data_IF_391745003590
#
_entry.id   IF_391745003590
#
_cell.length_a   1.000
_cell.length_b   1.000
_cell.length_c   1.000
_cell.angle_alpha   90.00
_cell.angle_beta   90.00
_cell.angle_gamma   90.00
#
_symmetry.space_group_name_H-M   'P 1'
#
loop_
_entity.id
_entity.type
_entity.pdbx_description
1 polymer ?
#
# COMPACT_ATOMS: atom_id res chain seq x y z
N UNK A 1 -16.83 -2.69 47.84
CA UNK A 1 -16.65 -3.88 46.99
C UNK A 1 -16.30 -4.19 45.24
N UNK A 2 -14.94 -3.49 45.01
CA UNK A 2 -14.93 -3.55 43.58
C UNK A 2 -13.45 -4.35 42.99
N UNK A 3 -13.67 -5.85 42.93
CA UNK A 3 -12.13 -6.46 42.89
C UNK A 3 -12.26 -7.66 42.06
N UNK A 4 -13.71 -7.71 41.11
CA UNK A 4 -13.83 -8.75 40.45
C UNK A 4 -14.05 -8.72 39.17
N UNK A 5 -14.04 -7.26 38.72
CA UNK A 5 -13.78 -7.06 37.02
C UNK A 5 -12.50 -7.20 36.24
N UNK A 6 -11.01 -6.98 36.87
CA UNK A 6 -10.18 -7.04 36.16
C UNK A 6 -9.44 -8.26 35.91
N UNK A 7 -9.16 -9.02 37.59
CA UNK A 7 -9.08 -10.57 37.64
C UNK A 7 -9.90 -11.76 36.19
N UNK A 8 -11.03 -11.19 35.92
CA UNK A 8 -11.31 -12.28 34.94
C UNK A 8 -11.52 -11.72 33.80
N UNK A 9 -11.08 -10.44 33.32
CA UNK A 9 -10.67 -9.81 32.16
C UNK A 9 -9.09 -10.36 31.39
N UNK A 10 -8.17 -10.05 32.49
CA UNK A 10 -7.22 -10.79 32.61
C UNK A 10 -6.99 -12.30 32.55
N UNK A 11 -7.87 -13.34 33.05
CA UNK A 11 -7.88 -14.60 32.58
C UNK A 11 -8.70 -14.79 31.27
N UNK A 12 -9.45 -14.11 30.94
CA UNK A 12 -9.94 -14.25 29.23
C UNK A 12 -8.96 -13.97 28.28
N UNK A 13 -8.09 -13.13 28.65
CA UNK A 13 -7.16 -12.59 27.55
C UNK A 13 -5.83 -14.06 27.69
N UNK A 14 -5.29 -14.06 28.82
CA UNK A 14 -4.44 -15.76 28.60
C UNK A 14 -5.08 -16.49 28.28
N UNK A 15 -6.29 -16.89 28.79
CA UNK A 15 -7.02 -18.45 28.07
C UNK A 15 -6.92 -18.33 26.44
N UNK A 16 -7.03 -16.70 25.87
CA UNK A 16 -7.20 -16.49 24.54
C UNK A 16 -5.46 -16.73 23.83
N UNK A 17 -4.96 -16.30 24.45
CA UNK A 17 -3.03 -16.18 23.96
C UNK A 17 -2.88 -17.25 24.06
N UNK A 18 -3.33 -18.36 25.15
CA UNK A 18 -3.06 -19.72 25.00
C UNK A 18 -3.54 -20.76 24.27
N UNK A 19 -4.87 -20.50 23.82
CA UNK A 19 -5.52 -21.38 22.55
C UNK A 19 -5.11 -21.20 21.45
N UNK A 20 -4.67 -19.53 20.81
CA UNK A 20 -3.81 -19.19 19.85
C UNK A 20 -2.32 -19.74 19.65
N UNK A 21 -1.46 -19.96 20.90
CA UNK A 21 -0.36 -20.81 20.81
C UNK A 21 -1.01 -22.41 20.43
N UNK A 22 -1.62 -22.98 21.11
CA UNK A 22 -1.75 -24.12 20.94
C UNK A 22 -2.34 -24.65 19.63
N UNK A 23 -3.15 -23.92 18.83
CA UNK A 23 -3.92 -23.22 17.33
C UNK A 23 -2.87 -23.90 16.54
N UNK A 24 -1.76 -22.77 16.91
CA UNK A 24 -0.29 -22.82 15.71
C UNK A 24 0.51 -23.99 16.01
N UNK A 25 0.95 -24.43 17.34
CA UNK A 25 1.26 -25.25 17.63
C UNK A 25 0.72 -26.90 16.60
N UNK A 26 -0.64 -27.10 16.67
CA UNK A 26 -1.42 -28.10 15.88
C UNK A 26 -1.02 -27.78 14.57
N UNK A 27 -1.37 -26.37 13.72
CA UNK A 27 -1.04 -26.27 12.37
C UNK A 27 0.80 -26.55 11.84
N UNK A 28 1.28 -26.21 13.11
CA UNK A 28 3.03 -26.32 12.56
C UNK A 28 3.38 -27.94 12.90
N UNK A 29 2.56 -29.02 13.35
CA UNK A 29 2.84 -30.52 14.07
C UNK A 29 2.47 -30.84 13.56
N UNK A 30 1.29 -30.77 12.95
CA UNK A 30 0.32 -31.51 12.49
C UNK A 30 -0.28 -31.07 10.66
N UNK A 31 -0.12 -30.16 10.87
CA UNK A 31 -0.80 -29.48 9.42
C UNK A 31 -2.21 -28.84 9.40
N UNK A 32 -2.73 -28.95 10.57
CA UNK A 32 -4.05 -28.88 10.65
C UNK A 32 -4.78 -27.45 11.33
N UNK A 33 -4.72 -26.77 10.74
CA UNK A 33 -5.60 -25.72 10.86
C UNK A 33 -6.95 -25.85 11.85
N UNK A 34 -7.16 -25.30 13.02
CA UNK A 34 -8.12 -25.95 13.90
C UNK A 34 -8.09 -24.17 14.63
N UNK A 35 -9.06 -23.90 14.62
CA UNK A 35 -9.79 -22.18 15.09
C UNK A 35 -9.19 -22.06 16.44
N UNK A 36 -8.79 -21.36 17.03
CA UNK A 36 -7.99 -21.11 18.54
C UNK A 36 -9.66 -21.41 19.66
N UNK A 37 -10.63 -20.91 19.15
CA UNK A 37 -12.18 -21.48 19.88
C UNK A 37 -12.54 -22.99 20.65
N UNK A 38 -11.72 -23.16 19.40
CA UNK A 38 -12.19 -25.00 18.89
C UNK A 38 -11.24 -25.79 19.72
N UNK A 39 -10.06 -25.22 19.81
CA UNK A 39 -8.97 -26.00 20.42
C UNK A 39 -9.37 -26.27 22.08
N UNK A 40 -8.83 -27.67 22.26
CA UNK A 40 -9.20 -28.56 23.39
C UNK A 40 -8.18 -29.01 24.33
N UNK A 41 -8.00 -29.06 25.41
CA UNK A 41 -7.04 -29.53 26.11
C UNK A 41 -7.31 -30.67 26.45
N UNK A 42 -8.72 -31.37 26.89
CA UNK A 42 -9.36 -32.52 26.86
C UNK A 42 -9.57 -32.98 25.53
N UNK A 43 -9.09 -33.92 25.06
CA UNK A 43 -9.50 -34.29 23.53
C UNK A 43 -10.06 -35.85 23.78
N UNK A 44 -11.20 -36.00 24.64
CA UNK A 44 -11.66 -37.41 24.88
C UNK A 44 -12.55 -37.42 24.09
N UNK A 45 -13.29 -36.61 23.39
CA UNK A 45 -13.88 -36.77 22.56
C UNK A 45 -14.01 -37.77 21.37
N UNK A 46 -14.54 -38.30 21.01
CA UNK A 46 -14.17 -39.28 19.66
C UNK A 46 -13.80 -38.53 18.29
N UNK A 47 -14.64 -37.10 18.24
CA UNK A 47 -14.24 -36.44 16.99
C UNK A 47 -12.92 -35.74 16.93
N UNK A 48 -12.52 -35.61 18.39
CA UNK A 48 -11.02 -34.66 18.21
C UNK A 48 -9.85 -35.70 17.40
N UNK A 49 -9.60 -35.19 16.61
CA UNK A 49 -8.38 -35.83 15.27
C UNK A 49 -7.18 -35.99 16.17
N UNK A 50 -7.06 -35.54 17.33
CA UNK A 50 -5.89 -35.17 17.97
C UNK A 50 -5.66 -35.72 19.39
N UNK A 51 -4.48 -35.58 19.99
CA UNK A 51 -4.49 -35.70 21.55
C UNK A 51 -2.94 -35.06 22.14
N UNK A 52 -2.73 -34.57 23.23
CA UNK A 52 -1.73 -33.89 23.93
C UNK A 52 -0.77 -34.60 24.29
N UNK A 53 0.28 -35.00 23.72
CA UNK A 53 1.47 -35.76 24.15
C UNK A 53 2.48 -34.95 25.29
N UNK A 54 3.09 -35.32 26.10
CA UNK A 54 3.72 -34.59 27.23
C UNK A 54 4.30 -35.48 28.54
N UNK A 55 4.98 -34.54 29.48
CA UNK A 55 5.38 -35.72 30.46
C UNK A 55 4.27 -35.69 31.23
N UNK A 56 4.38 -36.85 32.54
CA UNK A 56 3.68 -37.29 33.38
C UNK A 56 3.50 -36.35 34.42
N UNK A 57 3.96 -35.63 34.41
CA UNK A 57 4.06 -34.22 35.66
C UNK A 57 2.92 -33.15 34.93
N UNK A 58 2.49 -33.26 33.71
CA UNK A 58 1.50 -32.74 33.46
C UNK A 58 -0.04 -33.19 32.47
N UNK A 59 -0.44 -34.73 33.05
CA UNK A 59 -1.17 -35.54 32.65
C UNK A 59 -2.61 -35.39 33.27
N UNK A 60 -2.45 -34.49 34.62
CA UNK A 60 -3.13 -34.17 35.33
C UNK A 60 -3.95 -33.00 34.59
N UNK A 61 -2.89 -31.65 33.98
CA UNK A 61 -3.33 -30.10 33.66
C UNK A 61 -3.87 -30.41 32.18
N UNK A 62 -3.17 -31.46 31.45
CA UNK A 62 -3.61 -32.14 29.99
C UNK A 62 -5.44 -32.62 29.80
N UNK A 63 -5.47 -33.41 31.42
CA UNK A 63 -6.49 -34.22 31.38
C UNK A 63 -7.94 -32.88 31.73
N UNK A 64 -7.53 -31.55 32.16
CA UNK A 64 -8.76 -30.52 32.51
C UNK A 64 -8.95 -30.02 31.19
N UNK A 65 -10.29 -28.88 31.74
CA UNK A 65 -10.37 -27.71 30.69
C UNK A 65 -9.76 -26.54 30.72
N UNK A 66 -9.43 -25.79 29.82
CA UNK A 66 -8.91 -24.49 30.20
C UNK A 66 -9.88 -23.86 30.51
N UNK A 67 -11.07 -24.00 30.98
CA UNK A 67 -11.54 -22.80 31.72
C UNK A 67 -11.58 -23.39 33.03
N UNK A 68 -11.10 -24.37 33.61
CA UNK A 68 -10.83 -25.32 35.19
C UNK A 68 -9.30 -24.51 35.23
N UNK A 69 -8.44 -24.70 34.64
CA UNK A 69 -7.12 -24.14 34.72
C UNK A 69 -6.82 -22.80 35.58
N UNK A 70 -5.88 -22.63 36.33
CA UNK A 70 -5.54 -20.99 36.83
C UNK A 70 -4.67 -20.57 35.93
N UNK A 71 -5.06 -19.26 36.36
CA UNK A 71 -3.86 -18.44 35.59
C UNK A 71 -2.26 -18.50 35.41
N UNK A 72 -1.88 -18.96 37.05
CA UNK A 72 -0.72 -19.68 36.58
C UNK A 72 -0.46 -20.86 35.45
N UNK A 73 -1.65 -21.43 35.38
CA UNK A 73 -1.57 -22.74 34.58
C UNK A 73 -1.71 -22.82 33.23
N UNK A 74 -2.52 -21.45 33.06
CA UNK A 74 -2.27 -20.92 31.39
C UNK A 74 -1.20 -20.65 30.91
N UNK A 75 -0.09 -19.87 31.79
CA UNK A 75 0.80 -19.25 31.26
C UNK A 75 2.00 -20.32 31.19
N UNK A 76 2.06 -21.17 31.91
CA UNK A 76 2.83 -22.07 32.07
C UNK A 76 2.95 -23.18 31.19
N UNK A 77 1.17 -23.65 30.68
CA UNK A 77 1.02 -24.55 29.52
C UNK A 77 1.57 -23.69 28.35
N UNK A 78 1.36 -22.37 27.82
CA UNK A 78 1.99 -21.43 27.05
C UNK A 78 3.61 -21.78 27.33
N UNK A 79 4.27 -21.43 28.01
CA UNK A 79 5.38 -21.77 27.68
C UNK A 79 6.23 -23.37 27.72
N UNK A 80 5.46 -24.06 28.04
CA UNK A 80 5.55 -25.45 28.00
C UNK A 80 5.24 -26.10 26.50
N UNK A 81 4.58 -25.51 25.62
CA UNK A 81 3.63 -25.69 24.65
C UNK A 81 4.72 -24.68 23.40
N UNK A 82 5.25 -23.98 23.90
CA UNK A 82 6.58 -23.19 23.10
C UNK A 82 7.53 -23.67 23.07
N UNK A 83 7.88 -24.75 24.25
CA UNK A 83 9.24 -24.98 24.06
C UNK A 83 9.17 -26.61 23.44
N UNK A 84 7.49 -27.07 23.39
CA UNK A 84 8.04 -27.80 22.28
C UNK A 84 7.96 -29.59 23.16
N UNK A 85 7.60 -29.17 24.78
CA UNK A 85 7.60 -30.52 25.56
C UNK A 85 6.65 -30.91 25.75
N UNK A 86 5.31 -30.19 25.15
CA UNK A 86 3.76 -30.95 25.28
C UNK A 86 3.20 -30.84 23.88
N UNK A 87 3.46 -32.03 22.83
CA UNK A 87 2.85 -31.61 21.66
C UNK A 87 1.75 -32.68 21.06
N UNK A 88 1.37 -31.92 20.42
CA UNK A 88 -0.04 -32.88 19.40
C UNK A 88 -0.22 -34.20 18.72
N UNK A 89 -0.18 -34.98 18.91
CA UNK A 89 -0.05 -35.97 18.21
C UNK A 89 -1.93 -36.51 17.60
N UNK A 90 -1.51 -36.97 16.28
CA UNK A 90 -2.50 -37.75 15.70
C UNK A 90 -3.49 -38.91 16.49
N UNK A 91 -4.60 -39.38 16.98
CA UNK A 91 -5.49 -40.21 17.18
C UNK A 91 -4.77 -41.48 15.67
N UNK A 92 -4.28 -42.18 16.08
CA UNK A 92 -4.31 -43.19 14.51
C UNK A 92 -5.63 -43.80 14.55
N UNK A 93 -5.93 -43.58 13.33
CA UNK A 93 -7.07 -44.06 12.49
C UNK A 93 -6.84 -45.43 12.47
N UNK A 94 -5.80 -46.10 12.24
CA UNK A 94 -5.26 -47.16 12.32
C UNK A 94 -5.46 -48.33 13.73
N UNK A 95 -6.52 -48.01 14.60
CA UNK A 95 -6.59 -48.68 15.67
C UNK A 95 -7.80 -49.36 15.03
N UNK A 96 -8.62 -49.54 14.49
CA UNK A 96 -9.84 -50.47 14.05
C UNK A 96 -10.00 -51.12 12.96
N UNK A 97 -8.78 -51.79 12.14
CA UNK A 97 -8.99 -52.43 10.94
C UNK A 97 -8.86 -54.04 11.41
N UNK A 98 -9.27 -54.14 12.95
CA UNK A 98 -9.66 -55.65 13.27
C UNK A 98 -10.78 -55.73 13.09
N UNK A 99 -11.30 -56.26 12.07
CA UNK A 99 -12.83 -56.97 12.21
C UNK A 99 -13.78 -56.36 11.08
N UNK A 100 -12.96 -55.40 10.46
CA UNK A 100 -14.48 -55.31 9.35
C UNK A 100 -13.67 -56.22 8.02
N UNK A 101 -15.40 -56.64 7.92
CA UNK A 101 -15.65 -57.95 6.94
C UNK A 101 -15.11 -57.30 5.68
N UNK A 102 -13.66 -57.75 5.01
CA UNK A 102 -13.44 -57.76 3.69
C UNK A 102 -14.00 -58.68 2.48
N UNK A 103 -15.26 -58.29 2.02
CA UNK A 103 -15.43 -58.37 0.96
C UNK A 103 -14.32 -57.86 -0.37
N UNK A 104 -13.65 -59.00 -0.14
CA UNK A 104 -12.36 -58.82 -1.16
C UNK A 104 -12.78 -58.85 -2.25
N UNK A 105 -13.26 -57.58 -2.92
CA UNK A 105 -12.88 -56.80 -4.14
C UNK A 105 -11.75 -57.49 -4.90
N UNK A 106 -11.59 -58.38 -6.09
CA UNK A 106 -10.61 -58.98 -6.43
C UNK A 106 -9.66 -57.71 -6.72
N UNK A 107 -8.62 -57.67 -6.86
CA UNK A 107 -6.90 -56.91 -6.78
C UNK A 107 -7.24 -56.29 -8.39
N UNK A 108 -7.36 -56.92 -8.92
CA UNK A 108 -8.17 -56.20 -10.20
C UNK A 108 -8.89 -55.26 -10.60
N UNK A 109 -9.85 -55.08 -9.82
CA UNK A 109 -11.29 -53.96 -9.61
C UNK A 109 -9.96 -52.70 -8.73
N UNK A 110 -9.49 -53.14 -7.57
CA UNK A 110 -8.81 -52.32 -7.16
C UNK A 110 -7.91 -51.31 -8.18
N UNK A 111 -6.82 -52.23 -8.42
CA UNK A 111 -6.09 -51.74 -10.06
C UNK A 111 -6.58 -51.06 -11.06
N UNK A 112 -8.00 -51.54 -11.52
CA UNK A 112 -8.31 -50.44 -12.30
C UNK A 112 -9.24 -49.20 -11.72
N UNK A 113 -9.19 -49.20 -10.81
CA UNK A 113 -9.80 -47.66 -10.02
C UNK A 113 -8.67 -47.03 -9.53
N UNK A 114 -7.42 -47.67 -9.38
CA UNK A 114 -6.21 -46.89 -9.00
C UNK A 114 -5.94 -46.05 -10.34
N UNK A 115 -6.02 -46.85 -11.46
CA UNK A 115 -5.36 -47.02 -12.88
C UNK A 115 -6.20 -45.35 -13.63
N UNK A 116 -8.06 -45.87 -13.14
CA UNK A 116 -9.05 -44.35 -13.29
C UNK A 116 -8.35 -43.56 -12.66
N UNK A 117 -8.47 -43.19 -11.56
CA UNK A 117 -7.46 -41.93 -10.56
C UNK A 117 -6.17 -41.57 -10.60
N UNK A 118 -5.80 -42.28 -11.09
CA UNK A 118 -4.24 -41.57 -11.85
C UNK A 118 -3.99 -41.09 -13.16
N UNK A 119 -5.07 -41.86 -14.25
CA UNK A 119 -5.58 -41.06 -15.13
C UNK A 119 -5.94 -39.56 -15.28
N UNK A 120 -7.19 -39.15 -14.16
CA UNK A 120 -8.09 -37.89 -13.60
C UNK A 120 -6.77 -37.22 -13.12
N UNK A 121 -5.81 -37.83 -12.51
CA UNK A 121 -5.00 -36.89 -11.80
C UNK A 121 -3.74 -36.25 -12.59
N UNK A 122 -3.83 -36.81 -13.60
CA UNK A 122 -2.48 -36.67 -14.92
C UNK A 122 -3.16 -35.76 -15.54
N UNK A 123 -4.22 -35.54 -15.79
CA UNK A 123 -5.80 -34.32 -16.67
C UNK A 123 -5.76 -33.20 -15.93
N UNK A 124 -5.44 -33.47 -14.92
CA UNK A 124 -5.68 -32.43 -13.53
C UNK A 124 -4.35 -31.74 -13.40
N UNK A 125 -3.14 -32.39 -13.22
CA UNK A 125 -2.05 -31.96 -13.19
C UNK A 125 -1.45 -30.92 -15.03
N UNK A 126 -2.05 -31.32 -16.10
CA UNK A 126 -1.86 -31.39 -17.26
C UNK A 126 -2.41 -29.89 -17.12
N UNK A 127 -4.27 -29.82 -17.07
CA UNK A 127 -4.72 -28.58 -16.74
C UNK A 127 -4.18 -27.19 -16.16
N UNK A 128 -3.51 -27.93 -14.81
CA UNK A 128 -3.06 -26.81 -13.85
C UNK A 128 -2.01 -25.97 -14.33
N UNK A 129 -0.72 -27.48 -15.30
CA UNK A 129 0.31 -26.63 -16.27
C UNK A 129 -0.11 -25.46 -16.93
N UNK A 130 -1.47 -25.74 -17.76
CA UNK A 130 -1.49 -24.85 -18.97
C UNK A 130 -2.00 -23.56 -18.14
N UNK A 131 -2.75 -23.64 -16.68
CA UNK A 131 -3.40 -22.35 -16.49
C UNK A 131 -2.36 -21.88 -15.60
N UNK A 132 -1.23 -22.14 -14.94
CA UNK A 132 -0.22 -22.04 -14.73
C UNK A 132 0.85 -21.21 -15.49
N UNK A 133 1.12 -21.65 -16.69
CA UNK A 133 1.50 -21.48 -17.73
C UNK A 133 1.02 -19.86 -19.09
N UNK A 134 -0.58 -19.79 -18.86
CA UNK A 134 -1.24 -18.79 -19.16
C UNK A 134 -0.75 -17.35 -18.37
N UNK A 135 -1.32 -17.50 -17.00
CA UNK A 135 -0.75 -16.89 -16.01
C UNK A 135 0.67 -16.35 -16.02
N UNK A 136 1.40 -16.64 -15.93
CA UNK A 136 2.89 -16.35 -16.16
C UNK A 136 3.47 -14.98 -17.13
N UNK A 137 2.51 -16.16 -18.47
CA UNK A 137 2.41 -15.07 -19.72
C UNK A 137 1.64 -13.70 -19.00
N UNK A 138 0.63 -13.59 -18.65
CA UNK A 138 0.19 -12.79 -18.57
C UNK A 138 0.76 -11.99 -17.33
N UNK A 139 1.39 -12.29 -16.20
CA UNK A 139 2.27 -11.77 -15.45
C UNK A 139 3.45 -10.61 -16.38
N UNK A 140 3.86 -11.77 -17.51
CA UNK A 140 5.22 -11.02 -17.89
C UNK A 140 4.51 -9.89 -18.79
N UNK A 141 3.90 -10.19 -19.13
CA UNK A 141 3.05 -8.93 -20.34
C UNK A 141 2.48 -7.75 -19.49
N UNK A 142 1.84 -7.84 -18.13
CA UNK A 142 1.45 -6.92 -16.97
C UNK A 142 3.13 -6.19 -16.60
N UNK A 143 4.24 -6.95 -16.35
CA UNK A 143 5.64 -6.14 -16.16
C UNK A 143 6.30 -5.70 -16.89
N UNK A 144 5.58 -5.91 -18.59
CA UNK A 144 6.14 -5.02 -19.65
C UNK A 144 5.61 -3.70 -19.63
N UNK A 145 4.46 -3.73 -19.48
CA UNK A 145 3.31 -2.69 -19.48
C UNK A 145 3.29 -1.47 -18.53
N UNK A 146 4.03 -2.45 -17.49
CA UNK A 146 3.90 -1.81 -15.78
C UNK A 146 5.56 -0.60 -16.24
N UNK A 147 6.35 -1.41 -17.06
CA UNK A 147 7.92 -0.73 -17.00
C UNK A 147 8.26 -0.05 -18.12
N UNK A 148 7.05 0.18 -18.94
CA UNK A 148 7.00 1.02 -20.16
C UNK A 148 5.87 2.20 -19.23
N UNK A 149 4.64 2.50 -18.61
CA UNK A 149 4.36 3.68 -18.23
C UNK A 149 5.00 4.23 -16.86
N UNK A 150 6.04 3.42 -16.47
CA UNK A 150 7.44 4.15 -15.30
C UNK A 150 8.13 4.54 -16.50
N UNK A 151 8.49 4.48 -17.41
CA UNK A 151 9.53 4.87 -18.00
C UNK A 151 8.85 6.40 -18.60
N UNK A 152 7.43 6.17 -19.22
CA UNK A 152 6.72 7.56 -19.77
C UNK A 152 6.56 8.65 -18.59
N UNK A 153 6.04 7.65 -17.49
CA UNK A 153 5.94 8.68 -16.21
C UNK A 153 7.39 9.82 -15.91
N UNK A 154 8.39 9.11 -16.18
CA UNK A 154 9.62 9.47 -16.02
C UNK A 154 9.98 10.81 -16.62
N UNK A 155 9.62 10.28 -18.13
CA UNK A 155 10.08 11.49 -19.16
C UNK A 155 8.58 12.65 -19.13
N UNK A 156 7.91 12.37 -18.51
CA UNK A 156 6.82 13.42 -18.21
C UNK A 156 7.03 14.10 -17.46
N UNK A 157 7.87 13.82 -16.42
CA UNK A 157 8.38 14.60 -15.31
C UNK A 157 9.53 15.38 -15.43
N UNK A 158 10.13 15.02 -16.37
CA UNK A 158 11.53 15.66 -16.99
C UNK A 158 10.83 17.07 -17.96
N UNK A 159 9.97 16.54 -18.75
CA UNK A 159 9.42 17.34 -19.76
C UNK A 159 8.90 18.69 -18.81
N UNK A 160 7.73 18.45 -17.79
CA UNK A 160 7.46 19.32 -17.09
C UNK A 160 8.67 20.47 -16.24
N UNK A 161 9.45 19.42 -16.20
CA UNK A 161 10.97 20.81 -15.06
C UNK A 161 11.00 21.02 -16.16
N UNK A 162 11.40 21.09 -17.06
CA UNK A 162 12.36 21.79 -18.57
C UNK A 162 10.99 23.03 -18.54
N UNK A 163 9.79 22.26 -18.49
CA UNK A 163 8.42 23.55 -18.63
C UNK A 163 8.82 24.65 -17.54
N UNK A 164 9.08 23.74 -16.53
CA UNK A 164 8.68 25.01 -15.19
C UNK A 164 9.85 25.92 -15.08
N UNK A 165 10.63 25.29 -15.82
CA UNK A 165 11.90 26.33 -15.84
C UNK A 165 12.20 27.51 -16.53
N UNK A 166 11.87 27.69 -17.79
CA UNK A 166 11.21 27.99 -19.03
C UNK A 166 9.49 29.14 -18.40
N UNK A 167 9.34 28.66 -17.94
CA UNK A 167 8.10 29.62 -16.99
C UNK A 167 8.72 30.60 -16.44
N UNK A 168 9.78 30.08 -15.85
CA UNK A 168 10.55 31.01 -14.38
C UNK A 168 11.33 31.85 -15.25
N UNK A 169 11.96 31.26 -16.10
CA UNK A 169 12.84 32.50 -16.36
C UNK A 169 12.17 33.57 -17.38
N UNK A 170 10.76 33.17 -18.29
CA UNK A 170 9.76 34.46 -18.89
C UNK A 170 9.20 35.27 -17.61
N UNK A 171 9.07 34.48 -15.98
CA UNK A 171 8.62 35.79 -15.24
C UNK A 171 9.79 35.97 -14.80
N UNK A 172 10.75 35.84 -14.70
CA UNK A 172 11.92 36.99 -14.29
C UNK A 172 12.42 37.91 -15.47
N UNK A 173 11.78 37.42 -16.67
CA UNK A 173 11.98 38.86 -17.87
C UNK A 173 11.15 39.59 -17.99
N UNK A 174 10.07 39.01 -17.48
CA UNK A 174 8.93 39.97 -17.60
C UNK A 174 9.12 40.75 -16.21
N UNK A 175 9.50 40.69 -15.01
CA UNK A 175 9.83 41.29 -14.31
C UNK A 175 10.92 42.72 -14.20
N UNK A 176 12.00 42.13 -14.90
CA UNK A 176 13.09 42.62 -15.12
C UNK A 176 12.42 43.84 -16.32
N UNK A 177 11.55 43.80 -17.61
CA UNK A 177 10.67 44.92 -18.12
C UNK A 177 10.41 45.43 -17.67
N UNK A 178 9.18 45.26 -16.57
CA UNK A 178 8.49 46.20 -15.76
C UNK A 178 9.01 46.78 -15.09
N UNK A 179 10.32 46.43 -14.73
CA UNK A 179 11.27 47.55 -13.78
C UNK A 179 11.98 48.38 -14.68
N UNK A 180 12.69 47.27 -15.59
CA UNK A 180 13.10 49.21 -16.44
C UNK A 180 12.04 50.00 -16.99
N UNK A 181 10.63 49.48 -17.43
CA UNK A 181 9.41 50.48 -17.85
C UNK A 181 9.27 51.36 -17.05
N UNK A 182 8.93 51.12 -15.81
CA UNK A 182 8.74 51.81 -14.35
C UNK A 182 9.78 53.15 -14.22
N UNK A 183 10.99 52.39 -14.84
CA UNK A 183 12.53 53.99 -14.39
C UNK A 183 12.10 54.58 -15.66
N UNK A 184 11.90 54.17 -16.66
CA UNK A 184 11.96 55.22 -17.82
C UNK A 184 10.93 55.69 -17.65
N UNK A 185 9.74 55.13 -17.07
CA UNK A 185 8.50 56.14 -16.83
C UNK A 185 8.66 57.30 -15.91
N UNK A 186 9.05 57.34 -14.62
CA UNK A 186 9.70 58.00 -13.66
C UNK A 186 10.87 59.16 -14.19
N UNK A 187 12.17 58.57 -15.11
CA UNK A 187 12.80 59.52 -15.63
C UNK A 187 11.62 60.49 -16.67
N UNK A 188 11.14 60.15 -17.66
CA UNK A 188 10.25 60.68 -18.34
C UNK A 188 9.31 61.93 -17.73
N UNK A 189 9.09 61.30 -16.73
CA UNK A 189 8.04 62.59 -15.59
C UNK A 189 9.13 63.65 -14.82
N UNK A 190 10.27 63.05 -14.75
CA UNK A 190 11.34 63.94 -14.35
C UNK A 190 11.54 65.42 -15.24
N UNK A 191 11.85 64.19 -16.40
CA UNK A 191 12.45 65.51 -17.95
C UNK A 191 11.13 66.32 -18.06
N UNK A 192 10.18 65.97 -17.81
CA UNK A 192 8.38 67.06 -18.22
C UNK A 192 9.03 67.70 -16.84
N UNK A 193 8.79 67.40 -15.87
CA UNK A 193 8.61 68.66 -14.73
C UNK A 193 9.84 70.08 -14.91
N UNK A 194 11.19 68.75 -15.18
CA UNK A 194 12.24 70.18 -15.35
C UNK A 194 11.97 70.94 -16.57
N UNK A 195 11.56 70.47 -17.75
CA UNK A 195 11.59 71.08 -18.62
C UNK A 195 10.28 72.33 -18.49
N UNK A 196 9.28 71.63 -17.83
CA UNK A 196 7.81 72.89 -17.23
C UNK A 196 8.48 74.28 -16.27
N UNK A 197 9.37 73.69 -15.58
CA UNK A 197 10.05 74.54 -14.97
C UNK A 197 11.05 75.54 -15.81
N UNK A 198 11.83 75.02 -16.51
CA UNK A 198 12.90 76.17 -17.62
C UNK A 198 11.40 77.06 -18.55
N UNK A 199 10.88 75.93 -18.76
CA UNK A 199 10.02 77.38 -19.49
C UNK A 199 9.13 78.54 -18.35
N UNK A 200 8.80 78.15 -17.03
CA UNK A 200 7.84 79.28 -16.38
C UNK A 200 9.36 79.94 -16.24
N UNK A 201 10.83 79.78 -15.88
CA UNK A 201 11.61 80.63 -16.02
C UNK A 201 12.02 81.59 -17.63
N UNK A 202 12.11 81.19 -18.76
CA UNK A 202 11.98 81.77 -19.84
C UNK A 202 10.76 83.24 -19.93
N UNK A 203 9.69 82.17 -19.39
CA UNK A 203 8.46 83.00 -19.46
C UNK A 203 8.86 84.56 -18.38
N UNK A 204 9.11 84.25 -17.14
CA UNK A 204 9.44 84.98 -15.95
C UNK A 204 10.61 85.91 -16.22
N UNK A 205 11.65 85.77 -17.15
CA UNK A 205 12.47 86.39 -17.77
C UNK A 205 12.62 87.69 -18.76
N UNK A 206 11.28 87.50 -19.33
CA UNK A 206 10.80 88.64 -20.45
C UNK A 206 11.36 88.39 -21.60
N UNK A 207 12.34 87.10 -21.87
CA UNK A 207 12.97 86.80 -23.30
C UNK A 207 12.06 85.88 -24.41
N UNK A 208 10.66 85.52 -23.72
CA UNK A 208 9.79 85.02 -24.60
C UNK A 208 8.59 86.08 -25.44
N UNK A 209 8.94 87.52 -25.28
CA UNK A 209 8.50 88.16 -26.20
C UNK A 209 9.47 88.32 -27.56
N UNK A 210 9.75 87.82 -28.59
CA UNK A 210 9.99 87.96 -30.13
C UNK A 210 8.86 88.14 -30.29
N UNK A 211 8.23 89.20 -30.91
CA UNK A 211 7.50 90.04 -31.65
C UNK A 211 7.13 89.25 -33.14
N UNK A 212 6.87 88.22 -33.44
CA UNK A 212 6.98 87.87 -34.68
C UNK A 212 6.69 88.35 -35.97
N UNK A 213 7.24 88.55 -36.31
CA UNK A 213 7.10 89.38 -37.98
C UNK A 213 6.37 89.09 -38.57
N UNK A 214 4.97 89.07 -38.82
CA UNK A 214 3.74 88.30 -39.86
C UNK A 214 4.58 87.24 -41.02
N UNK A 215 4.38 86.12 -40.58
CA UNK A 215 4.57 85.12 -41.58
C UNK A 215 3.25 84.50 -41.92
N UNK A 216 2.63 85.49 -43.23
CA UNK A 216 1.79 84.46 -43.77
C UNK A 216 2.41 83.80 -44.62
N UNK A 217 2.16 82.17 -44.14
CA UNK A 217 2.91 80.62 -44.67
C UNK A 217 1.71 80.09 -44.84
N UNK A 218 1.30 79.48 -46.15
CA UNK A 218 0.48 78.73 -46.28
C UNK A 218 -0.04 76.96 -45.85
N UNK A 219 -1.21 76.99 -45.95
CA UNK A 219 -1.65 75.85 -45.10
C UNK A 219 -1.69 74.82 -45.63
N UNK A 220 -0.44 74.33 -46.16
CA UNK A 220 -0.40 73.02 -47.28
C UNK A 220 -0.89 71.74 -46.06
N UNK A 221 -1.73 71.42 -47.10
CA UNK A 221 -2.61 69.94 -46.91
C UNK A 221 -2.04 68.67 -45.79
N UNK A 222 -2.80 68.12 -45.27
CA UNK A 222 -2.48 67.32 -44.10
C UNK A 222 -2.14 65.60 -45.14
N UNK A 223 -1.28 65.33 -45.65
CA UNK A 223 -1.16 63.61 -46.09
C UNK A 223 -1.15 62.27 -45.11
N UNK A 224 -2.62 61.93 -45.07
CA UNK A 224 -2.88 60.36 -44.58
C UNK A 224 -1.80 59.44 -44.64
N UNK A 225 -1.11 58.67 -44.10
CA UNK A 225 -0.46 57.55 -44.26
C UNK A 225 -1.15 56.82 -43.73
N UNK A 226 -2.10 55.32 -44.65
CA UNK A 226 -2.07 54.45 -44.42
C UNK A 226 -1.65 53.22 -43.84
N UNK A 227 -1.97 53.28 -43.00
CA UNK A 227 -0.82 51.54 -42.30
C UNK A 227 -1.50 50.28 -43.06
N UNK A 228 -0.68 49.41 -43.41
CA UNK A 228 -0.96 48.54 -43.61
C UNK A 228 -0.68 47.29 -42.80
#
# INVERSE_FOLDING_TARGET
MGCNKTFSQNRSKAKQECREQMSQSLQKALGISVDPDRVRLKTDKTDDPYYWDGPDDWADVLSENLSTLSNANLESLKDIVNKGIIHPRWKSQRGNLTGGDNTDLPYEFKMKDLQSINGKQQEEIARLREQCGDAAKRISEGEKRENELQNNVEKLIQEKEQFEKQVSYMQDGLRQAQITTEHYRMCNVECYSRAAEMLKVIDSSGLGRVQDPAFQGDTGDPFYFSNS
#
